data_IF_632278155494
#
_entry.id   IF_632278155494
#
_cell.length_a   1.000
_cell.length_b   1.000
_cell.length_c   1.000
_cell.angle_alpha   90.00
_cell.angle_beta   90.00
_cell.angle_gamma   90.00
#
_symmetry.space_group_name_H-M   'P 1'
#
loop_
_entity.id
_entity.type
_entity.pdbx_description
1 polymer ?
#
# COMPACT_ATOMS: atom_id res chain seq x y z
N UNK A 1 -7.19 26.75 55.60
CA UNK A 1 -6.78 27.31 53.97
C UNK A 1 -6.12 25.94 53.65
N UNK A 2 -6.61 24.91 52.96
CA UNK A 2 -5.75 23.77 52.34
C UNK A 2 -5.35 24.14 50.72
N UNK A 3 -4.52 24.20 50.53
CA UNK A 3 -4.23 24.71 48.97
C UNK A 3 -3.97 23.41 48.49
N UNK A 4 -4.74 23.22 47.76
CA UNK A 4 -4.68 21.90 46.52
C UNK A 4 -3.88 22.32 45.63
N UNK A 5 -2.68 21.59 45.42
CA UNK A 5 -1.91 22.04 44.22
C UNK A 5 -2.22 21.27 43.30
N UNK A 6 -2.72 21.33 42.30
CA UNK A 6 -3.09 20.98 40.82
C UNK A 6 -1.56 20.21 40.22
N UNK A 7 -1.30 19.66 40.20
CA UNK A 7 -0.15 18.47 39.42
C UNK A 7 -0.56 18.48 37.94
N UNK A 8 -0.01 19.63 36.81
CA UNK A 8 -0.25 19.53 35.88
C UNK A 8 0.47 18.49 34.92
N UNK A 9 -0.09 17.50 35.30
CA UNK A 9 0.58 16.07 34.73
C UNK A 9 1.09 16.76 33.07
N UNK A 10 2.33 17.21 32.64
CA UNK A 10 2.68 17.31 30.98
C UNK A 10 2.61 16.18 30.54
N UNK A 11 1.66 15.48 30.16
CA UNK A 11 1.72 14.29 29.28
C UNK A 11 2.73 14.53 28.16
N UNK A 12 4.12 13.44 28.26
CA UNK A 12 5.04 13.38 26.84
C UNK A 12 4.17 13.33 25.53
N UNK A 13 4.26 14.37 24.83
CA UNK A 13 3.90 13.92 23.35
C UNK A 13 4.22 12.52 22.53
N UNK A 14 3.55 11.57 22.56
CA UNK A 14 4.40 10.46 22.00
C UNK A 14 4.81 10.92 20.62
N UNK A 15 6.12 10.66 20.18
CA UNK A 15 7.02 10.67 18.85
C UNK A 15 5.88 10.27 17.62
N UNK A 16 5.51 10.69 17.24
CA UNK A 16 4.51 10.91 15.60
C UNK A 16 5.08 9.53 14.81
N UNK A 17 4.31 8.62 14.49
CA UNK A 17 4.93 7.46 13.84
C UNK A 17 4.96 7.65 11.94
N UNK A 18 5.81 7.43 11.74
CA UNK A 18 5.50 7.68 10.25
C UNK A 18 5.74 6.69 9.54
N UNK A 19 5.18 6.63 8.04
CA UNK A 19 4.76 5.83 6.72
C UNK A 19 5.16 6.22 6.30
N UNK A 20 6.17 5.60 5.20
CA UNK A 20 5.89 6.15 3.62
C UNK A 20 5.55 5.16 2.70
N UNK A 21 4.18 5.44 1.92
CA UNK A 21 3.72 4.59 1.08
C UNK A 21 4.49 4.53 -0.56
N UNK A 22 4.77 3.91 -1.10
CA UNK A 22 5.65 3.69 -2.29
C UNK A 22 4.50 2.54 -2.82
N UNK A 23 4.03 3.17 -4.29
CA UNK A 23 3.06 2.62 -5.01
C UNK A 23 3.75 2.27 -6.79
N UNK A 24 3.24 1.35 -7.10
CA UNK A 24 3.23 0.47 -8.59
C UNK A 24 5.10 1.36 -9.17
N UNK A 25 5.90 0.99 -8.54
CA UNK A 25 7.12 0.97 -9.28
C UNK A 25 6.98 0.67 -10.07
N UNK A 26 7.05 -0.61 -10.61
CA UNK A 26 6.47 -1.34 -11.97
C UNK A 26 8.14 -1.89 -13.05
N UNK A 27 8.87 -2.28 -12.14
CA UNK A 27 10.58 -1.66 -12.94
C UNK A 27 10.04 -2.64 -14.43
N UNK A 28 10.34 -1.78 -15.69
CA UNK A 28 9.92 -2.42 -16.58
C UNK A 28 8.93 -2.40 -17.54
N UNK A 29 7.94 -1.51 -17.02
CA UNK A 29 6.33 -0.94 -17.44
C UNK A 29 6.84 -0.08 -18.17
N UNK A 30 7.43 0.98 -18.55
CA UNK A 30 7.68 2.07 -19.07
C UNK A 30 8.02 1.17 -20.97
N UNK A 31 8.86 0.30 -20.36
CA UNK A 31 9.58 -0.31 -22.14
C UNK A 31 8.38 -1.55 -22.22
N UNK A 32 7.54 -1.83 -21.73
CA UNK A 32 6.87 -2.83 -22.09
C UNK A 32 5.65 -1.89 -23.08
N UNK A 33 5.10 -0.76 -22.24
CA UNK A 33 4.36 0.44 -23.14
C UNK A 33 4.74 0.51 -24.15
N UNK A 34 5.92 0.95 -24.40
CA UNK A 34 6.43 1.45 -25.51
C UNK A 34 6.71 0.46 -26.45
N UNK A 35 7.22 -0.93 -25.93
CA UNK A 35 6.83 -1.97 -27.40
C UNK A 35 5.44 -2.22 -28.03
N UNK A 36 4.10 -2.38 -27.19
CA UNK A 36 2.82 -2.61 -27.18
C UNK A 36 2.42 -1.25 -28.32
N UNK A 37 3.14 0.05 -28.16
CA UNK A 37 2.72 1.18 -28.99
C UNK A 37 3.26 0.69 -30.41
N UNK A 38 4.65 0.97 -30.26
CA UNK A 38 5.39 0.45 -31.25
C UNK A 38 5.29 -0.65 -32.19
N UNK A 39 4.71 -1.68 -31.15
CA UNK A 39 4.53 -3.04 -32.11
C UNK A 39 6.01 -3.25 -32.17
N UNK A 40 7.14 -2.87 -31.52
CA UNK A 40 8.63 -3.59 -31.12
C UNK A 40 8.08 -4.40 -30.37
N UNK A 41 9.81 -5.26 -30.20
CA UNK A 41 9.79 -6.64 -29.04
C UNK A 41 9.96 -5.80 -27.89
N UNK A 42 10.07 -6.16 -26.73
CA UNK A 42 10.36 -5.77 -25.29
C UNK A 42 11.82 -5.24 -25.05
N UNK A 43 12.40 -4.12 -24.89
CA UNK A 43 14.00 -3.99 -25.16
C UNK A 43 14.67 -4.07 -23.82
N UNK A 44 14.05 -4.71 -22.41
CA UNK A 44 14.35 -4.87 -21.12
C UNK A 44 14.55 -3.63 -20.79
N UNK A 45 14.38 -2.46 -21.20
CA UNK A 45 15.22 -0.77 -20.54
C UNK A 45 14.38 -0.27 -19.04
N UNK A 46 15.27 -0.79 -18.11
CA UNK A 46 14.48 -0.53 -16.50
C UNK A 46 14.64 1.01 -15.86
N UNK A 47 15.60 1.86 -17.37
CA UNK A 47 16.04 3.30 -16.54
C UNK A 47 15.33 4.00 -16.16
N UNK A 48 14.52 4.38 -16.26
CA UNK A 48 13.03 5.17 -15.76
C UNK A 48 12.94 4.79 -14.70
N UNK A 49 12.01 3.54 -14.32
CA UNK A 49 11.18 3.29 -13.34
C UNK A 49 12.52 3.21 -11.81
N UNK A 50 13.76 2.64 -12.71
CA UNK A 50 14.73 2.66 -11.94
C UNK A 50 15.50 3.73 -10.95
N UNK A 51 15.25 5.40 -12.23
CA UNK A 51 16.05 6.36 -11.30
C UNK A 51 14.53 6.98 -10.55
N UNK A 52 13.24 6.86 -11.15
CA UNK A 52 12.48 7.53 -9.99
C UNK A 52 12.11 6.60 -8.48
N UNK A 53 12.42 4.75 -8.51
CA UNK A 53 12.45 4.51 -7.42
C UNK A 53 14.23 4.81 -6.51
N UNK A 54 14.80 5.03 -7.28
CA UNK A 54 16.28 5.79 -6.31
C UNK A 54 16.22 6.84 -5.76
N UNK A 55 14.91 7.98 -6.21
CA UNK A 55 14.39 9.23 -5.84
C UNK A 55 13.78 8.78 -4.35
N UNK A 56 12.87 7.99 -4.78
CA UNK A 56 12.08 7.37 -3.51
C UNK A 56 12.54 7.12 -2.53
N UNK A 57 13.97 5.99 -2.65
CA UNK A 57 14.52 5.56 -1.83
C UNK A 57 15.58 6.92 -1.20
N UNK A 58 15.98 7.59 -1.56
CA UNK A 58 16.87 8.41 -1.15
C UNK A 58 16.06 9.28 -0.60
N UNK A 59 14.87 9.99 -0.55
CA UNK A 59 13.70 10.62 0.54
C UNK A 59 13.19 9.72 1.10
N UNK A 60 13.02 8.58 1.15
CA UNK A 60 12.74 7.75 2.66
C UNK A 60 14.19 7.68 3.82
N UNK A 61 15.60 8.05 2.86
CA UNK A 61 16.96 7.57 3.43
C UNK A 61 16.84 9.06 4.36
N UNK A 62 16.32 10.00 4.01
CA UNK A 62 16.54 11.50 4.67
C UNK A 62 15.40 11.61 5.57
N UNK A 63 14.43 11.63 5.35
CA UNK A 63 12.93 11.32 5.88
C UNK A 63 13.35 10.65 7.58
N UNK A 64 13.64 9.46 7.21
CA UNK A 64 13.63 8.34 8.14
C UNK A 64 12.82 8.07 9.01
N UNK A 65 11.68 7.28 7.83
CA UNK A 65 10.05 6.90 8.20
C UNK A 65 10.30 5.97 9.47
N UNK A 66 9.52 5.79 10.31
CA UNK A 66 9.55 4.43 11.42
C UNK A 66 8.91 2.65 10.03
N UNK A 67 8.82 3.30 8.81
CA UNK A 67 8.15 2.27 8.32
C UNK A 67 7.94 2.24 6.52
N UNK A 68 8.52 1.29 5.80
CA UNK A 68 7.73 1.67 4.22
C UNK A 68 6.61 0.48 3.67
N UNK A 69 6.06 0.95 3.21
CA UNK A 69 4.71 -0.38 2.79
C UNK A 69 4.89 0.00 1.59
N UNK A 70 5.36 -0.90 0.73
CA UNK A 70 4.61 -1.09 -0.82
C UNK A 70 3.91 -1.55 -1.35
N UNK A 71 2.90 -1.40 -1.93
CA UNK A 71 1.43 -1.58 -2.39
C UNK A 71 1.24 -2.27 -3.43
N UNK A 72 2.35 -2.88 -4.33
CA UNK A 72 2.43 -3.97 -4.90
C UNK A 72 2.67 -3.05 -6.41
N UNK A 73 2.63 -4.28 -7.38
CA UNK A 73 2.98 -3.70 -8.52
C UNK A 73 4.47 -3.21 -8.97
N UNK A 74 5.57 -3.95 -7.62
CA UNK A 74 6.70 -3.90 -7.66
C UNK A 74 7.76 -3.92 -9.08
N UNK A 75 7.07 -5.19 -9.80
CA UNK A 75 7.62 -5.62 -11.21
C UNK A 75 7.30 -5.31 -12.14
N UNK A 76 6.89 -4.95 -13.39
CA UNK A 76 5.72 -5.40 -14.55
C UNK A 76 5.59 -6.80 -15.06
N UNK A 77 6.84 -7.74 -14.73
CA UNK A 77 6.39 -9.27 -15.35
C UNK A 77 7.14 -10.23 -13.80
N UNK A 78 6.30 -10.73 -13.34
CA UNK A 78 6.37 -11.54 -11.85
C UNK A 78 7.22 -12.72 -12.00
N UNK A 79 7.78 -12.97 -13.61
CA UNK A 79 8.76 -13.97 -13.75
C UNK A 79 9.95 -13.42 -14.01
N UNK A 80 9.83 -12.30 -14.12
CA UNK A 80 11.45 -11.41 -14.62
C UNK A 80 12.36 -11.50 -13.51
N UNK A 81 13.41 -11.85 -13.51
CA UNK A 81 13.83 -12.49 -12.23
C UNK A 81 14.95 -10.47 -12.05
N UNK A 82 14.91 -10.39 -13.22
CA UNK A 82 16.12 -9.36 -13.39
C UNK A 82 15.22 -8.32 -12.93
N UNK A 83 14.12 -7.75 -13.40
CA UNK A 83 13.03 -6.87 -12.58
C UNK A 83 13.07 -6.80 -11.34
N UNK A 84 13.15 -7.96 -10.35
CA UNK A 84 13.38 -8.16 -8.89
C UNK A 84 13.99 -7.76 -8.43
N UNK A 85 15.47 -9.16 -9.12
CA UNK A 85 16.72 -8.26 -8.62
C UNK A 85 17.02 -7.10 -8.51
N UNK A 86 16.63 -6.14 -9.59
CA UNK A 86 16.77 -4.80 -9.46
C UNK A 86 16.04 -4.09 -8.55
N UNK A 87 14.89 -4.20 -8.39
CA UNK A 87 14.01 -3.57 -7.30
C UNK A 87 14.71 -4.06 -5.75
N UNK A 88 14.95 -5.33 -5.57
CA UNK A 88 15.70 -5.27 -4.31
C UNK A 88 17.35 -5.18 -3.87
N UNK A 89 17.66 -4.82 -5.03
CA UNK A 89 18.80 -3.94 -5.32
C UNK A 89 18.99 -3.13 -4.28
N UNK A 90 17.91 -1.98 -5.14
CA UNK A 90 17.55 -0.47 -4.76
C UNK A 90 16.58 -0.38 -3.36
N UNK A 91 16.05 -1.24 -3.19
CA UNK A 91 15.40 -1.20 -1.56
C UNK A 91 16.55 -1.50 -0.61
N UNK A 92 17.03 -2.58 -1.12
CA UNK A 92 18.42 -2.65 -0.31
C UNK A 92 19.31 -1.50 0.20
N UNK A 93 19.27 -0.31 -0.11
CA UNK A 93 19.81 0.94 0.08
C UNK A 93 19.09 1.48 1.79
N UNK A 94 17.67 0.79 1.59
CA UNK A 94 17.13 1.71 2.34
C UNK A 94 17.56 1.41 3.85
N UNK A 95 17.68 2.39 4.86
CA UNK A 95 18.32 2.41 6.31
C UNK A 95 17.66 1.56 6.37
N UNK A 96 18.66 0.57 7.63
CA UNK A 96 18.22 -0.90 7.97
C UNK A 96 17.20 -0.85 9.08
N UNK A 97 16.80 0.64 10.13
CA UNK A 97 16.30 0.57 10.89
C UNK A 97 14.91 1.06 10.56
N UNK A 98 14.50 1.39 9.20
CA UNK A 98 13.30 1.45 8.43
C UNK A 98 12.49 -0.07 8.06
N UNK A 99 11.59 -0.08 8.84
CA UNK A 99 10.65 -1.43 8.24
C UNK A 99 10.16 -1.72 7.07
N UNK A 100 10.59 -2.46 6.50
CA UNK A 100 10.03 -2.95 5.08
C UNK A 100 8.56 -3.83 4.99
N UNK A 101 7.15 -3.17 4.64
CA UNK A 101 6.20 -3.97 3.95
C UNK A 101 5.89 -4.50 3.01
N UNK A 102 5.36 -4.94 2.23
CA UNK A 102 5.11 -5.63 1.06
C UNK A 102 3.41 -6.22 0.55
N UNK A 103 3.09 -5.80 -0.36
CA UNK A 103 1.58 -6.53 -0.61
C UNK A 103 2.05 -6.58 -1.95
N UNK A 104 1.19 -8.08 -3.15
CA UNK A 104 1.37 -7.90 -4.12
C UNK A 104 0.57 -7.09 -4.72
N UNK A 105 1.06 -6.54 -6.21
CA UNK A 105 0.17 -6.23 -7.10
C UNK A 105 -0.37 -6.82 -8.35
N UNK A 106 -1.43 -6.79 -9.04
CA UNK A 106 -1.67 -7.97 -10.16
C UNK A 106 -0.27 -8.17 -11.20
N UNK A 107 0.48 -7.79 -11.25
CA UNK A 107 2.20 -7.58 -11.81
C UNK A 107 2.64 -8.45 -10.96
N UNK A 108 3.16 -8.93 -9.99
CA UNK A 108 3.80 -9.43 -8.98
C UNK A 108 2.99 -11.01 -9.00
N UNK A 109 2.08 -11.12 -9.17
CA UNK A 109 1.31 -12.16 -9.38
C UNK A 109 0.99 -12.99 -10.76
N UNK A 110 0.90 -14.40 -10.80
CA UNK A 110 0.32 -14.84 -12.13
C UNK A 110 -1.27 -15.29 -11.48
N UNK A 111 -1.63 -14.67 -13.00
CA UNK A 111 -3.38 -14.47 -12.99
C UNK A 111 -3.29 -15.78 -13.98
N UNK A 112 -4.59 -16.74 -13.37
CA UNK A 112 -4.91 -17.71 -14.27
C UNK A 112 -6.47 -18.14 -13.85
N UNK A 113 -6.43 -19.02 -14.91
CA UNK A 113 -8.17 -19.17 -15.03
C UNK A 113 -8.42 -20.27 -13.89
N UNK A 114 -7.84 -20.50 -12.99
CA UNK A 114 -7.84 -21.29 -11.87
C UNK A 114 -8.19 -20.28 -10.57
N UNK A 115 -7.27 -19.25 -10.49
CA UNK A 115 -6.93 -18.43 -9.69
C UNK A 115 -5.91 -17.55 -9.63
N UNK A 116 -5.34 -17.25 -8.05
CA UNK A 116 -4.00 -16.18 -8.70
C UNK A 116 -2.96 -16.77 -7.98
N UNK A 117 -1.98 -17.42 -9.02
CA UNK A 117 -0.59 -17.76 -8.09
C UNK A 117 -0.02 -16.51 -7.50
N UNK A 118 0.41 -16.73 -6.37
CA UNK A 118 1.37 -15.86 -5.58
C UNK A 118 2.58 -16.16 -5.55
N UNK A 119 3.06 -17.29 -6.04
CA UNK A 119 4.57 -17.59 -5.95
C UNK A 119 5.39 -17.04 -6.16
N UNK A 120 5.57 -16.08 -7.44
CA UNK A 120 6.83 -15.54 -8.07
C UNK A 120 7.09 -14.09 -6.31
N UNK A 121 5.64 -13.88 -6.07
CA UNK A 121 5.92 -12.50 -4.75
C UNK A 121 6.29 -13.39 -3.73
N UNK A 122 5.61 -14.22 -3.03
CA UNK A 122 5.97 -15.41 -1.85
C UNK A 122 7.14 -16.23 -1.52
N UNK A 123 7.84 -15.87 -2.72
CA UNK A 123 9.20 -17.12 -2.66
C UNK A 123 9.85 -15.78 -2.80
N UNK A 124 10.03 -14.60 -2.44
CA UNK A 124 10.67 -13.42 -2.21
C UNK A 124 10.24 -12.68 -0.78
N UNK A 125 9.66 -12.82 -0.57
CA UNK A 125 8.72 -11.98 0.62
C UNK A 125 8.17 -12.94 1.82
N UNK A 126 7.91 -13.98 1.57
CA UNK A 126 7.04 -15.02 2.23
C UNK A 126 5.40 -14.83 2.01
N UNK A 127 4.88 -14.04 3.19
CA UNK A 127 3.65 -14.11 3.19
C UNK A 127 3.07 -12.75 2.08
N UNK A 128 1.53 -13.13 1.36
CA UNK A 128 1.21 -12.41 0.20
C UNK A 128 0.64 -11.31 1.10
N UNK A 129 0.39 -11.58 2.87
CA UNK A 129 -0.20 -10.33 3.93
C UNK A 129 0.57 -10.32 4.73
N UNK A 130 0.19 -9.19 5.64
CA UNK A 130 0.81 -8.82 7.18
C UNK A 130 0.12 -8.32 8.09
N UNK A 131 0.01 -8.29 8.97
CA UNK A 131 -0.07 -7.69 10.39
C UNK A 131 1.02 -7.25 11.29
N UNK A 132 1.19 -5.68 11.24
CA UNK A 132 2.62 -5.48 12.28
C UNK A 132 2.01 -4.18 13.34
N UNK A 133 2.38 -4.42 14.16
CA UNK A 133 2.00 -3.44 15.51
C UNK A 133 3.31 -2.85 16.17
N UNK A 134 3.16 -1.97 15.98
CA UNK A 134 4.15 -0.84 16.89
C UNK A 134 3.37 0.50 17.88
N UNK A 135 3.64 0.13 18.85
CA UNK A 135 3.15 1.07 19.82
C UNK A 135 1.23 1.06 19.65
N UNK A 136 0.46 2.06 19.37
CA UNK A 136 -0.39 2.43 19.13
C UNK A 136 -1.05 1.94 17.71
N UNK A 137 -0.09 1.40 16.96
CA UNK A 137 -0.03 1.98 15.22
C UNK A 137 -0.44 0.18 14.88
N UNK A 138 -1.23 0.07 14.23
CA UNK A 138 -1.68 -1.56 13.67
C UNK A 138 -1.71 -1.00 11.87
N UNK A 139 -0.72 -1.77 11.26
CA UNK A 139 -0.90 -1.90 9.68
C UNK A 139 -1.12 -3.26 9.18
N UNK A 140 -1.72 -3.42 8.68
CA UNK A 140 -2.59 -4.68 7.70
C UNK A 140 -2.13 -4.77 6.19
N UNK A 141 -1.66 -5.38 5.76
CA UNK A 141 -1.53 -5.73 4.50
C UNK A 141 -2.31 -7.06 3.93
N UNK A 142 -3.07 -6.68 2.77
CA UNK A 142 -3.54 -7.84 2.25
C UNK A 142 -3.54 -8.18 1.09
N UNK A 143 -3.70 -9.56 0.62
CA UNK A 143 -3.57 -9.38 -0.88
C UNK A 143 -5.04 -9.21 -1.71
N UNK A 144 -4.99 -8.06 -2.30
CA UNK A 144 -6.26 -7.78 -3.14
C UNK A 144 -6.48 -8.10 -4.36
N UNK A 145 -5.49 -8.99 -4.69
CA UNK A 145 -5.74 -9.76 -5.84
C UNK A 145 -6.41 -10.71 -5.77
N UNK A 146 -6.53 -11.34 -4.65
CA UNK A 146 -7.55 -13.01 -4.57
C UNK A 146 -8.80 -12.37 -4.14
N UNK A 147 -9.76 -10.81 -3.45
CA UNK A 147 -10.89 -10.46 -3.81
C UNK A 147 -11.19 -10.30 -5.24
N UNK A 148 -10.12 -9.28 -6.13
CA UNK A 148 -10.66 -8.73 -7.44
C UNK A 148 -10.62 -9.71 -8.40
N UNK A 149 -10.04 -10.91 -8.44
CA UNK A 149 -9.80 -12.09 -8.87
C UNK A 149 -10.92 -13.93 -8.68
N UNK A 150 -11.83 -13.01 -7.55
CA UNK A 150 -12.69 -14.05 -6.77
C UNK A 150 -11.88 -15.55 -6.31
N UNK A 151 -10.79 -15.16 -6.38
CA UNK A 151 -9.82 -16.64 -5.63
C UNK A 151 -10.51 -16.84 -4.56
N UNK A 152 -10.44 -19.10 -4.12
CA UNK A 152 -10.71 -19.70 -3.68
C UNK A 152 -10.62 -18.86 -1.94
N UNK A 153 -9.07 -18.44 -2.10
CA UNK A 153 -8.21 -18.06 -0.09
C UNK A 153 -9.33 -16.81 -0.21
N UNK A 154 -9.82 -16.05 -1.03
CA UNK A 154 -10.55 -14.54 0.01
C UNK A 154 -11.34 -15.41 0.70
N UNK A 155 -11.89 -16.09 1.45
CA UNK A 155 -12.93 -16.26 2.11
C UNK A 155 -11.47 -16.85 3.50
N UNK A 156 -10.40 -16.93 3.06
CA UNK A 156 -9.25 -17.63 4.49
C UNK A 156 -8.64 -16.54 4.83
N UNK A 157 -8.69 -15.85 3.82
CA UNK A 157 -8.15 -14.36 4.11
C UNK A 157 -9.31 -13.55 4.45
N UNK A 158 -10.54 -13.62 4.23
CA UNK A 158 -11.50 -12.58 5.22
C UNK A 158 -11.51 -13.22 6.73
N UNK A 159 -10.85 -14.44 7.03
CA UNK A 159 -11.50 -15.19 8.13
C UNK A 159 -9.63 -14.47 9.24
N UNK A 160 -8.66 -14.50 8.47
CA UNK A 160 -7.99 -13.84 8.55
C UNK A 160 -7.33 -12.43 8.98
N UNK A 161 -8.16 -11.78 8.51
CA UNK A 161 -8.77 -10.52 8.40
C UNK A 161 -9.33 -10.19 9.40
N UNK A 162 -10.27 -10.62 9.93
CA UNK A 162 -11.22 -10.29 11.38
C UNK A 162 -10.27 -10.75 12.21
N UNK A 163 -9.31 -11.76 12.58
CA UNK A 163 -8.53 -11.09 13.71
C UNK A 163 -7.22 -10.70 13.28
N UNK A 164 -6.88 -10.07 12.24
CA UNK A 164 -6.09 -9.32 12.39
C UNK A 164 -6.03 -7.79 12.71
N UNK A 165 -7.67 -7.65 12.49
CA UNK A 165 -8.25 -6.42 12.68
C UNK A 165 -8.63 -5.86 14.20
N UNK A 166 -8.56 -7.09 15.21
CA UNK A 166 -8.84 -6.84 16.30
C UNK A 166 -8.14 -5.96 17.42
N UNK A 167 -8.91 -4.82 18.00
CA UNK A 167 -7.66 -3.78 18.66
C UNK A 167 -7.69 -4.67 19.90
N UNK A 168 -6.47 -4.08 20.60
CA UNK A 168 -5.81 -4.39 21.20
C UNK A 168 -6.23 -3.29 22.64
N UNK A 169 -6.24 -2.26 22.24
CA UNK A 169 -6.70 -0.96 23.01
C UNK A 169 -7.24 -0.02 21.97
N UNK A 170 -8.26 0.74 22.58
CA UNK A 170 -8.98 1.98 22.05
C UNK A 170 -8.92 3.06 21.60
N UNK A 171 -7.35 3.29 22.15
CA UNK A 171 -6.39 3.98 21.15
C UNK A 171 -5.63 3.63 20.30
N UNK A 172 -5.88 2.09 19.87
CA UNK A 172 -5.17 1.64 18.52
C UNK A 172 -5.67 2.38 17.29
N UNK A 173 -5.03 3.10 16.25
CA UNK A 173 -4.78 3.61 15.26
C UNK A 173 -4.63 2.34 14.28
N UNK A 174 -5.75 1.90 13.34
CA UNK A 174 -5.68 0.77 12.38
C UNK A 174 -5.96 1.21 11.16
N UNK A 175 -4.59 0.74 10.18
CA UNK A 175 -4.42 1.49 8.95
C UNK A 175 -4.32 0.22 7.85
N UNK A 176 -5.04 -0.33 7.18
CA UNK A 176 -5.33 -1.13 5.93
C UNK A 176 -4.71 -1.13 4.51
N UNK A 177 -3.56 -1.79 3.93
CA UNK A 177 -2.91 -1.30 2.66
C UNK A 177 -2.94 -2.91 1.82
N UNK A 178 -3.26 -2.42 0.57
CA UNK A 178 -3.87 -3.20 -0.32
C UNK A 178 -3.75 -2.51 -1.49
N UNK A 179 -3.38 -3.60 -2.63
CA UNK A 179 -3.05 -3.05 -4.06
C UNK A 179 -4.28 -2.23 -4.76
N UNK A 180 -5.17 -3.32 -5.31
CA UNK A 180 -6.40 -2.69 -5.56
C UNK A 180 -7.41 -1.90 -4.74
N UNK A 181 -7.88 -0.23 -4.94
CA UNK A 181 -8.85 0.64 -4.07
C UNK A 181 -9.92 -0.51 -4.03
N UNK A 182 -10.76 -0.24 -3.33
CA UNK A 182 -12.16 -0.72 -2.80
C UNK A 182 -13.22 -0.33 -3.91
N UNK A 183 -12.76 1.49 -3.75
CA UNK A 183 -13.94 2.33 -4.71
C UNK A 183 -12.85 3.47 -4.73
N UNK A 184 -12.97 4.64 -5.76
CA UNK A 184 -12.35 5.57 -5.73
C UNK A 184 -12.61 7.23 -5.64
N UNK A 185 -13.95 7.19 -5.42
CA UNK A 185 -15.02 8.55 -4.80
C UNK A 185 -16.09 7.44 -4.20
N UNK A 186 -16.29 6.87 -4.29
CA UNK A 186 -17.71 6.58 -3.50
C UNK A 186 -17.86 4.89 -3.09
N UNK A 187 -18.55 4.01 -1.93
CA UNK A 187 -18.35 2.37 -2.34
C UNK A 187 -19.61 2.09 -3.41
N UNK A 188 -20.39 2.80 -3.34
CA UNK A 188 -21.51 2.64 -4.69
C UNK A 188 -21.57 2.58 -6.05
N UNK A 189 -20.12 3.10 -6.27
CA UNK A 189 -19.62 3.32 -7.91
C UNK A 189 -19.65 2.27 -8.78
N UNK A 190 -19.84 2.49 -10.30
CA UNK A 190 -19.84 1.06 -10.94
C UNK A 190 -18.67 0.63 -10.85
N UNK A 191 -18.87 -0.57 -11.38
CA UNK A 191 -18.02 -0.77 -11.48
C UNK A 191 -16.77 -1.01 -12.48
N UNK A 192 -15.31 -1.01 -12.81
CA UNK A 192 -14.55 -0.76 -13.38
C UNK A 192 -13.06 -1.82 -13.30
N UNK A 193 -12.03 -1.35 -14.20
CA UNK A 193 -10.97 -1.99 -14.35
C UNK A 193 -9.78 -2.15 -13.10
N UNK A 194 -9.68 -0.39 -12.48
CA UNK A 194 -8.86 -0.57 -11.23
C UNK A 194 -9.33 -1.07 -9.67
N UNK A 195 -10.84 -0.90 -9.64
CA UNK A 195 -11.33 -1.16 -8.24
C UNK A 195 -12.11 -2.78 -7.77
N UNK A 196 -12.29 -2.90 -6.63
CA UNK A 196 -12.57 -4.09 -6.62
C UNK A 196 -14.09 -4.26 -6.93
N UNK A 197 -14.79 -5.09 -7.45
CA UNK A 197 -16.40 -5.04 -7.75
C UNK A 197 -17.28 -4.92 -6.86
N UNK A 198 -18.20 -3.97 -6.95
CA UNK A 198 -18.96 -3.26 -6.12
C UNK A 198 -20.12 -4.30 -4.92
N UNK A 199 -20.00 -5.61 -6.06
CA UNK A 199 -21.09 -6.72 -3.95
C UNK A 199 -20.64 -7.10 -3.45
N UNK A 200 -18.56 -6.62 -3.66
CA UNK A 200 -17.75 -7.52 -2.42
C UNK A 200 -16.99 -5.93 -1.33
N UNK A 201 -17.16 -5.05 -1.75
CA UNK A 201 -17.24 -3.66 -1.26
C UNK A 201 -17.85 -3.32 0.32
N UNK A 202 -19.36 -3.43 0.77
CA UNK A 202 -20.02 -3.76 1.48
C UNK A 202 -19.40 -4.38 2.62
N UNK A 203 -19.17 -5.44 2.23
CA UNK A 203 -18.82 -6.27 3.50
C UNK A 203 -17.37 -6.54 3.97
N UNK A 204 -16.36 -6.22 3.26
CA UNK A 204 -14.73 -5.20 3.61
C UNK A 204 -15.45 -3.89 4.56
N UNK A 205 -16.08 -3.30 3.93
CA UNK A 205 -15.53 -1.62 4.75
C UNK A 205 -17.02 -1.90 6.27
N UNK A 206 -18.06 -3.00 6.07
CA UNK A 206 -18.56 -3.43 7.25
C UNK A 206 -17.49 -4.07 8.32
N UNK A 207 -17.00 -4.77 8.14
CA UNK A 207 -15.70 -5.45 8.53
C UNK A 207 -14.65 -4.01 9.07
N UNK A 208 -14.21 -3.22 8.39
CA UNK A 208 -13.57 -2.16 8.55
C UNK A 208 -14.61 -0.84 9.40
N UNK A 209 -15.39 -0.63 9.52
CA UNK A 209 -16.12 0.01 10.20
C UNK A 209 -16.41 -0.75 11.85
N UNK A 210 -16.78 -1.79 11.41
CA UNK A 210 -16.80 -2.77 13.10
C UNK A 210 -15.52 -2.75 14.26
N UNK A 211 -14.36 -2.75 13.25
CA UNK A 211 -12.90 -3.01 13.99
C UNK A 211 -12.24 -1.50 14.19
N UNK A 212 -13.19 -0.09 13.67
CA UNK A 212 -12.39 1.25 13.38
C UNK A 212 -11.54 1.14 13.12
N UNK A 213 -11.30 0.89 11.53
CA UNK A 213 -10.07 1.01 10.74
C UNK A 213 -10.14 3.02 10.59
N UNK A 214 -8.75 3.07 10.55
CA UNK A 214 -9.32 4.89 10.16
C UNK A 214 -8.38 4.95 9.21
N UNK A 215 -8.65 4.33 8.16
CA UNK A 215 -7.71 4.79 6.73
C UNK A 215 -7.27 3.48 5.89
N UNK A 216 -7.62 3.56 4.59
CA UNK A 216 -7.30 2.71 3.76
C UNK A 216 -6.52 2.98 2.71
N UNK A 217 -5.34 2.58 2.48
CA UNK A 217 -4.29 3.07 1.40
C UNK A 217 -4.27 1.45 0.05
N UNK A 218 -4.25 2.55 -1.42
CA UNK A 218 -3.96 1.46 -2.06
C UNK A 218 -3.10 2.43 -3.37
N UNK A 219 -2.37 0.99 -4.41
CA UNK A 219 -2.02 1.80 -5.41
C UNK A 219 -2.47 1.64 -6.57
N UNK A 220 -2.35 1.09 -7.68
CA UNK A 220 -2.78 0.29 -8.89
C UNK A 220 -3.25 1.30 -9.86
N UNK A 221 -3.93 2.57 -9.33
CA UNK A 221 -4.60 3.69 -10.25
C UNK A 221 -3.37 3.89 -11.14
N UNK A 222 -2.40 4.33 -10.67
CA UNK A 222 -1.02 5.04 -11.38
C UNK A 222 -1.68 6.87 -11.23
N UNK A 223 -2.63 6.90 -10.30
CA UNK A 223 -3.36 8.17 -10.50
C UNK A 223 -3.98 8.56 -9.19
N UNK A 224 -4.14 9.61 -8.13
CA UNK A 224 -4.52 10.03 -6.62
C UNK A 224 -6.06 10.07 -7.23
N UNK A 225 -6.46 9.29 -6.05
CA UNK A 225 -8.18 9.72 -5.81
C UNK A 225 -8.34 9.29 -4.47
N UNK A 226 -8.86 9.97 -3.71
CA UNK A 226 -9.82 10.38 -2.22
C UNK A 226 -11.49 9.83 -2.53
N UNK A 227 -12.11 8.95 -1.57
CA UNK A 227 -13.32 8.62 -1.44
C UNK A 227 -13.58 8.14 0.42
N UNK A 228 -14.45 8.16 0.62
CA UNK A 228 -14.74 8.09 2.01
C UNK A 228 -15.86 6.91 2.50
N UNK A 229 -16.12 6.13 3.41
CA UNK A 229 -17.26 5.31 4.13
C UNK A 229 -17.45 5.39 5.32
N UNK A 230 -18.16 5.76 5.93
CA UNK A 230 -18.57 5.72 7.15
C UNK A 230 -17.00 6.38 8.01
N UNK A 231 -16.86 7.38 7.33
CA UNK A 231 -15.46 7.81 8.24
C UNK A 231 -14.32 7.75 7.56
N UNK A 232 -14.45 6.12 6.90
CA UNK A 232 -12.98 5.44 6.77
C UNK A 232 -12.48 6.29 5.50
N UNK A 233 -11.50 6.89 4.92
CA UNK A 233 -10.67 7.35 3.78
C UNK A 233 -10.63 5.75 3.19
N UNK A 234 -10.97 6.02 1.72
CA UNK A 234 -10.28 5.26 0.75
C UNK A 234 -9.28 6.12 0.23
N UNK A 235 -8.44 6.04 0.20
CA UNK A 235 -7.20 6.52 -1.03
C UNK A 235 -5.69 5.99 -1.33
N UNK A 236 -6.25 6.37 -3.23
CA UNK A 236 -4.81 5.86 -3.92
C UNK A 236 -3.58 6.52 -3.86
N UNK A 237 -2.35 6.38 -4.03
CA UNK A 237 -1.07 6.82 -4.33
C UNK A 237 -1.06 6.50 -5.79
N UNK A 238 -0.79 7.78 -6.56
CA UNK A 238 0.24 7.35 -7.95
C UNK A 238 1.26 6.26 -7.93
N UNK A 239 1.47 5.85 -9.18
CA UNK A 239 2.74 5.51 -9.34
C UNK A 239 4.06 6.62 -9.05
N UNK A 240 5.31 5.69 -8.11
CA UNK A 240 5.97 6.29 -8.05
C UNK A 240 6.71 6.57 -9.55
N UNK A 241 6.97 5.98 -10.71
CA UNK A 241 7.17 6.19 -11.51
C UNK A 241 5.90 6.50 -12.89
N UNK A 242 5.68 5.50 -13.58
CA UNK A 242 4.10 5.84 -14.91
C UNK A 242 3.33 6.16 -14.23
N UNK A 243 2.38 7.40 -14.82
CA UNK A 243 1.34 7.81 -14.47
C UNK A 243 0.11 7.48 -15.67
N UNK A 244 -1.06 6.64 -15.78
CA UNK A 244 -1.99 6.53 -16.49
C UNK A 244 -2.73 7.89 -16.24
N UNK A 245 -3.02 8.73 -15.25
CA UNK A 245 -3.80 10.10 -15.26
C UNK A 245 -3.06 11.52 -14.94
N UNK A 246 -3.26 12.39 -14.15
CA UNK A 246 -2.54 13.77 -14.60
C UNK A 246 -1.62 13.97 -13.14
N UNK A 247 -1.60 12.83 -12.31
CA UNK A 247 -1.04 13.18 -11.09
C UNK A 247 0.70 13.26 -11.30
N UNK A 248 1.69 13.69 -10.75
CA UNK A 248 3.34 13.62 -11.35
C UNK A 248 3.65 12.40 -10.01
N UNK A 249 4.93 11.62 -10.13
CA UNK A 249 5.59 10.44 -9.45
C UNK A 249 5.35 10.87 -8.52
N UNK A 250 4.80 10.02 -7.50
CA UNK A 250 5.02 10.72 -6.15
C UNK A 250 4.87 9.49 -5.17
N UNK A 251 5.37 9.97 -4.20
CA UNK A 251 5.12 8.84 -2.56
C UNK A 251 4.24 9.34 -1.50
N UNK A 252 3.84 8.38 -0.66
CA UNK A 252 2.70 9.07 0.29
C UNK A 252 3.35 9.01 1.60
N UNK A 253 3.53 10.31 2.69
CA UNK A 253 3.99 10.34 3.70
C UNK A 253 2.60 10.12 4.61
N UNK A 254 2.36 9.08 5.23
CA UNK A 254 1.19 8.69 6.47
C UNK A 254 1.76 9.31 7.79
N UNK A 255 1.05 10.08 8.83
CA UNK A 255 1.85 10.35 9.80
C UNK A 255 -0.09 9.96 10.90
N UNK A 256 1.03 9.01 11.56
CA UNK A 256 0.28 8.72 13.10
C UNK A 256 0.31 9.43 14.10
N UNK A 257 -0.67 10.57 14.78
CA UNK A 257 -0.10 11.14 16.07
C UNK A 257 -1.45 11.61 16.77
N UNK A 258 -1.49 11.55 17.72
CA UNK A 258 -2.52 11.71 18.75
C UNK A 258 -3.52 11.16 18.28
N UNK A 259 -3.44 9.92 17.94
CA UNK A 259 -4.74 8.77 18.18
C UNK A 259 -5.39 9.32 16.12
N UNK A 260 -4.64 10.20 15.39
CA UNK A 260 -4.94 10.45 14.13
C UNK A 260 -4.24 9.60 13.10
N UNK A 261 -4.94 9.42 11.82
CA UNK A 261 -3.71 9.28 10.61
C UNK A 261 -3.86 10.70 9.82
N UNK A 262 -2.96 11.52 9.64
CA UNK A 262 -2.46 12.29 8.56
C UNK A 262 -1.71 11.62 7.19
N UNK A 263 -2.21 12.54 6.03
CA UNK A 263 -1.00 12.27 5.14
C UNK A 263 -1.07 13.50 3.85
N UNK A 264 0.04 13.55 3.61
CA UNK A 264 0.71 14.54 2.53
C UNK A 264 0.95 13.59 1.17
N UNK A 265 1.08 13.84 -0.35
CA UNK A 265 1.90 13.45 -1.11
C UNK A 265 3.20 14.56 -1.25
N UNK A 266 4.00 13.73 -1.66
CA UNK A 266 5.42 14.32 -1.50
C UNK A 266 6.00 14.04 -3.22
N UNK A 267 5.78 15.13 -4.15
CA UNK A 267 6.19 14.94 -5.67
C UNK A 267 7.86 14.68 -5.84
N UNK A 268 8.19 13.47 -6.70
CA UNK A 268 9.59 12.85 -6.78
C UNK A 268 10.56 13.80 -7.81
N UNK A 269 9.70 14.88 -8.43
CA UNK A 269 10.44 15.33 -9.54
C UNK A 269 11.11 16.74 -9.07
#
# INVERSE_FOLDING_TARGET
MTLLSAAIIAGCAEKPYVIVQIADAQLGFTAADKAQREGSGYDGDLSYEVSCLEKAVSFVNELKPDAVVFTGDQVNYSYDKEQWDRFDDIISEIDKAVRLFHVPGNHDVVLQDSGVDSSPFTLRYGDDRFVYKSGQVIMVGINTNLIKYNDARETDQLEWLRKALVKKSEEDVTIVFGHHPFFMSEIGEEDGYFQIQKSKRQCYFDLFTASDVNAVFAGHRHDNSEGEYEGIPMKTTTSVAFQIGKAKPSIRVITVRDGRVYDELKELL
#
